data_IF_714993570318
#
_entry.id   IF_714993570318
#
_cell.length_a   1.000
_cell.length_b   1.000
_cell.length_c   1.000
_cell.angle_alpha   90.00
_cell.angle_beta   90.00
_cell.angle_gamma   90.00
#
_symmetry.space_group_name_H-M   'P 1'
#
loop_
_entity.id
_entity.type
_entity.pdbx_description
1 polymer ?
#
# COMPACT_ATOMS: atom_id res chain seq x y z
N UNK A 1 12.49 -3.36 -19.86
CA UNK A 1 12.40 -1.97 -19.06
C UNK A 1 12.97 -2.62 -17.49
N UNK A 2 13.86 -1.26 -17.15
CA UNK A 2 14.40 -1.94 -15.88
C UNK A 2 13.38 -1.23 -14.87
N UNK A 3 13.68 -1.57 -13.85
CA UNK A 3 12.93 -0.95 -12.24
C UNK A 3 12.92 0.98 -12.47
N UNK A 4 14.33 0.77 -13.00
CA UNK A 4 13.97 2.42 -13.10
C UNK A 4 13.05 3.70 -13.84
N UNK A 5 12.71 2.66 -14.86
CA UNK A 5 11.86 3.38 -16.28
C UNK A 5 10.36 3.32 -15.54
N UNK A 6 10.24 2.54 -14.27
CA UNK A 6 8.84 2.89 -13.48
C UNK A 6 9.30 3.54 -12.24
N UNK A 7 10.22 4.08 -11.79
CA UNK A 7 9.98 4.94 -10.77
C UNK A 7 8.98 6.15 -10.39
N UNK A 8 8.40 5.73 -9.73
CA UNK A 8 7.18 6.85 -8.74
C UNK A 8 7.41 8.27 -8.75
N UNK A 9 6.54 9.05 -9.17
CA UNK A 9 6.70 10.57 -9.44
C UNK A 9 6.41 11.50 -8.29
N UNK A 10 6.72 12.06 -8.21
CA UNK A 10 6.33 13.11 -6.87
C UNK A 10 4.95 12.76 -6.41
N UNK A 11 4.00 13.34 -7.73
CA UNK A 11 2.61 13.07 -7.74
C UNK A 11 2.50 11.50 -6.93
N UNK A 12 2.97 10.73 -7.77
CA UNK A 12 2.71 9.32 -6.80
C UNK A 12 2.83 8.91 -5.22
N UNK A 13 4.16 9.72 -5.30
CA UNK A 13 4.83 9.61 -3.53
C UNK A 13 3.73 10.69 -2.84
N UNK A 14 3.38 11.67 -3.10
CA UNK A 14 2.51 12.36 -2.46
C UNK A 14 0.96 12.13 -2.15
N UNK A 15 0.53 10.84 -3.36
CA UNK A 15 -0.82 10.80 -3.14
C UNK A 15 -0.64 9.28 -1.96
N UNK A 16 1.08 8.60 -1.79
CA UNK A 16 1.28 7.28 -1.52
C UNK A 16 0.83 8.08 0.00
N UNK A 17 2.06 9.26 0.21
CA UNK A 17 1.89 9.57 1.77
C UNK A 17 0.34 10.11 2.33
N UNK A 18 -0.40 10.64 1.43
CA UNK A 18 -1.68 10.91 2.04
C UNK A 18 -2.79 9.61 2.09
N UNK A 19 -2.74 8.42 1.50
CA UNK A 19 -3.87 7.46 0.84
C UNK A 19 -3.27 6.57 1.81
N UNK A 20 -1.72 5.93 1.86
CA UNK A 20 -1.03 5.32 2.69
C UNK A 20 -0.92 4.25 1.47
N UNK A 21 -1.22 3.95 0.06
CA UNK A 21 -1.14 3.16 -0.66
C UNK A 21 -0.89 3.39 -2.21
N UNK A 22 -0.95 2.18 -3.52
CA UNK A 22 -0.29 2.73 -4.58
C UNK A 22 -0.45 1.08 -5.32
N UNK A 23 -1.42 1.69 -6.27
CA UNK A 23 -1.80 0.36 -6.99
C UNK A 23 -1.51 -0.17 -8.56
N UNK A 24 -0.42 -1.08 -9.12
CA UNK A 24 -0.27 -1.29 -10.30
C UNK A 24 -1.06 -2.41 -11.23
N UNK A 25 -1.19 -1.82 -12.42
CA UNK A 25 -1.40 -2.70 -13.09
C UNK A 25 -0.21 -3.47 -13.57
N UNK A 26 -0.38 -4.70 -13.94
CA UNK A 26 1.30 -5.32 -14.50
C UNK A 26 0.92 -5.60 -15.71
N UNK A 27 2.06 -5.14 -16.59
CA UNK A 27 2.33 -6.20 -17.80
C UNK A 27 2.76 -7.60 -17.69
N UNK A 28 2.23 -8.22 -17.58
CA UNK A 28 3.00 -9.80 -16.78
C UNK A 28 2.26 -10.39 -18.64
N UNK A 29 3.47 -11.40 -18.33
CA UNK A 29 3.36 -12.60 -19.55
C UNK A 29 1.60 -13.09 -20.10
N UNK A 30 1.65 -13.30 -21.10
CA UNK A 30 -0.08 -13.89 -21.44
C UNK A 30 -0.29 -15.32 -20.16
N UNK A 31 -1.28 -15.17 -20.25
CA UNK A 31 -1.35 -17.00 -19.51
C UNK A 31 -0.52 -16.32 -17.73
N UNK A 32 0.38 -16.22 -17.53
CA UNK A 32 1.06 -16.11 -15.99
C UNK A 32 -0.02 -16.20 -15.18
N UNK A 33 -0.77 -14.93 -14.64
CA UNK A 33 -2.64 -14.97 -13.89
C UNK A 33 -2.50 -16.13 -13.72
N UNK A 34 -3.27 -16.66 -15.15
CA UNK A 34 -4.02 -18.23 -14.98
C UNK A 34 -3.30 -19.20 -14.52
N UNK A 35 -2.25 -19.25 -14.82
CA UNK A 35 -1.03 -20.34 -14.32
C UNK A 35 -0.60 -20.40 -12.59
N UNK A 36 -0.76 -18.94 -12.46
CA UNK A 36 -0.80 -19.07 -10.78
C UNK A 36 -1.98 -19.15 -10.17
N UNK A 37 -3.09 -18.96 -10.79
CA UNK A 37 -3.99 -18.98 -10.33
C UNK A 37 -4.67 -20.45 -10.39
N UNK A 38 -4.44 -21.37 -11.36
CA UNK A 38 -4.43 -23.27 -11.23
C UNK A 38 -3.58 -23.45 -10.60
N UNK A 39 -2.08 -23.11 -10.41
CA UNK A 39 -1.08 -23.69 -9.08
C UNK A 39 -1.66 -23.17 -7.87
N UNK A 40 -2.52 -22.48 -7.41
CA UNK A 40 -3.09 -22.14 -6.10
C UNK A 40 -4.49 -23.22 -5.89
N UNK A 41 -5.03 -23.26 -7.35
CA UNK A 41 -6.64 -24.10 -6.69
C UNK A 41 -6.09 -26.02 -7.07
N UNK A 42 -4.68 -26.07 -7.05
CA UNK A 42 -4.33 -27.50 -7.08
C UNK A 42 -3.46 -27.57 -5.67
N UNK A 43 -3.55 -26.40 -5.07
CA UNK A 43 -2.96 -26.90 -3.68
C UNK A 43 -3.83 -27.29 -2.43
N UNK A 44 -3.48 -28.41 -1.89
CA UNK A 44 -4.54 -28.82 -1.25
C UNK A 44 -4.37 -28.50 0.63
N UNK A 45 -3.33 -27.83 0.75
CA UNK A 45 -3.06 -27.21 1.99
C UNK A 45 -2.81 -25.51 1.86
N UNK A 46 -2.92 -24.20 2.69
CA UNK A 46 -2.06 -23.12 2.63
C UNK A 46 -0.75 -23.48 2.88
N UNK A 47 0.24 -23.47 2.13
CA UNK A 47 1.58 -23.58 2.15
C UNK A 47 2.29 -22.46 3.68
N UNK A 48 1.86 -21.32 4.04
CA UNK A 48 2.21 -20.34 4.94
C UNK A 48 3.06 -19.83 4.24
N UNK A 49 4.51 -19.54 5.04
CA UNK A 49 5.37 -19.14 4.30
C UNK A 49 6.28 -19.64 3.23
N UNK A 50 6.13 -20.82 2.45
CA UNK A 50 6.84 -21.47 1.52
C UNK A 50 6.16 -21.06 0.29
N UNK A 51 4.74 -20.38 0.43
CA UNK A 51 3.84 -19.90 -0.76
C UNK A 51 4.68 -19.75 -1.75
N UNK A 52 6.23 -18.75 -2.00
CA UNK A 52 6.81 -19.04 -3.38
C UNK A 52 7.83 -20.18 -3.94
N UNK A 53 7.56 -21.06 -2.91
CA UNK A 53 8.53 -22.44 -3.35
C UNK A 53 7.44 -23.55 -3.24
N UNK A 54 5.99 -23.03 -3.14
CA UNK A 54 5.12 -24.21 -3.89
C UNK A 54 4.53 -23.50 -5.06
N UNK A 55 4.38 -22.52 -5.56
CA UNK A 55 4.05 -21.47 -6.86
C UNK A 55 5.32 -20.14 -7.11
N UNK A 56 6.20 -21.19 -7.59
CA UNK A 56 8.01 -20.26 -7.73
C UNK A 56 7.87 -18.66 -8.98
N UNK A 57 6.43 -19.06 -9.71
CA UNK A 57 6.09 -17.96 -10.76
C UNK A 57 5.58 -16.20 -9.50
N UNK A 58 5.29 -16.47 -8.33
CA UNK A 58 5.21 -15.38 -7.79
C UNK A 58 6.45 -14.58 -7.66
N UNK A 59 7.45 -14.79 -7.88
CA UNK A 59 8.53 -14.31 -7.69
C UNK A 59 9.43 -13.72 -9.29
N UNK A 60 8.13 -13.74 -10.71
CA UNK A 60 8.15 -12.92 -11.79
C UNK A 60 7.29 -11.69 -11.43
N UNK A 61 6.23 -12.12 -10.80
CA UNK A 61 5.83 -10.73 -10.03
C UNK A 61 5.96 -9.90 -9.63
N UNK A 62 6.83 -10.76 -8.45
CA UNK A 62 7.29 -9.47 -6.95
C UNK A 62 8.56 -9.08 -7.94
N UNK A 63 9.62 -9.68 -9.00
CA UNK A 63 10.77 -8.92 -9.26
C UNK A 63 10.30 -8.22 -10.63
N UNK A 64 9.32 -8.08 -10.99
CA UNK A 64 8.59 -7.34 -12.08
C UNK A 64 9.16 -5.89 -11.74
N UNK A 65 9.58 -5.31 -12.90
CA UNK A 65 10.34 -3.71 -13.19
C UNK A 65 9.18 -3.18 -12.73
N UNK A 66 8.11 -3.26 -12.81
CA UNK A 66 6.87 -1.63 -12.42
C UNK A 66 6.37 -2.33 -10.58
N UNK A 67 7.12 -3.23 -10.76
CA UNK A 67 6.69 -3.70 -8.79
C UNK A 67 8.07 -2.93 -8.46
N UNK A 68 9.14 -3.82 -8.68
CA UNK A 68 10.43 -2.96 -8.13
C UNK A 68 10.28 -1.23 -8.35
N UNK A 69 9.91 -0.90 -9.58
CA UNK A 69 10.27 0.51 -9.45
C UNK A 69 9.35 1.39 -8.10
N UNK A 70 8.10 1.07 -8.04
CA UNK A 70 7.28 1.27 -7.00
C UNK A 70 8.00 1.31 -5.77
N UNK A 71 8.60 -0.07 -5.28
CA UNK A 71 9.05 -0.58 -4.16
C UNK A 71 10.39 0.16 -3.77
N UNK A 72 11.22 0.64 -4.93
CA UNK A 72 12.67 1.03 -4.75
C UNK A 72 12.04 3.07 -4.59
N UNK A 73 11.12 2.86 -5.11
CA UNK A 73 10.55 4.57 -4.76
C UNK A 73 10.44 5.01 -3.41
N UNK A 74 9.34 3.87 -2.55
CA UNK A 74 9.26 3.92 -1.63
C UNK A 74 9.49 3.31 -0.32
N UNK A 75 10.83 2.31 -0.26
CA UNK A 75 11.94 1.95 0.81
C UNK A 75 13.14 2.03 0.22
N UNK A 76 13.91 2.42 -0.37
CA UNK A 76 15.28 2.42 -1.24
C UNK A 76 15.84 1.38 -2.43
N UNK A 77 16.85 1.62 -2.90
CA UNK A 77 17.26 0.29 -3.67
C UNK A 77 17.53 -0.69 -3.12
N UNK A 78 17.97 -0.88 -2.09
CA UNK A 78 18.13 -2.07 -1.09
C UNK A 78 17.02 -2.26 -0.21
N UNK A 79 15.69 -2.61 -0.57
CA UNK A 79 14.88 -2.96 -0.02
C UNK A 79 14.76 -4.50 0.38
N UNK A 80 14.34 -5.35 1.51
CA UNK A 80 14.14 -6.59 1.57
C UNK A 80 12.93 -7.46 1.32
N UNK A 81 12.99 -8.20 0.81
CA UNK A 81 11.49 -9.00 0.66
C UNK A 81 11.41 -10.29 2.38
N UNK A 82 10.49 -10.00 3.00
CA UNK A 82 10.57 -10.67 4.25
C UNK A 82 10.25 -11.85 3.48
N UNK A 83 10.67 -13.08 4.49
CA UNK A 83 10.49 -14.55 4.66
C UNK A 83 9.17 -14.91 5.03
N UNK A 84 8.06 -13.80 5.84
CA UNK A 84 7.01 -13.88 5.83
C UNK A 84 5.91 -13.27 4.68
N UNK A 85 5.21 -14.75 4.45
CA UNK A 85 4.45 -14.16 3.00
C UNK A 85 2.99 -15.35 3.19
N UNK A 86 2.09 -14.81 2.50
CA UNK A 86 0.57 -15.71 2.58
C UNK A 86 0.10 -15.51 1.56
N UNK A 87 -0.80 -17.07 1.09
CA UNK A 87 -1.89 -16.87 0.50
C UNK A 87 -3.16 -16.71 1.56
N UNK A 88 -4.03 -15.72 1.05
CA UNK A 88 -5.24 -15.47 1.53
C UNK A 88 -6.16 -16.25 0.27
N UNK A 89 -6.54 -17.36 0.54
CA UNK A 89 -7.55 -18.14 0.09
C UNK A 89 -8.93 -18.04 0.42
N UNK A 90 -10.41 -17.04 -0.18
CA UNK A 90 -11.53 -16.73 0.73
C UNK A 90 -12.25 -17.42 0.09
N UNK A 91 -13.20 -18.69 0.73
CA UNK A 91 -13.93 -19.29 -0.23
C UNK A 91 -15.42 -18.82 -0.18
N UNK A 92 -15.90 -19.45 -1.20
CA UNK A 92 -17.32 -19.02 -1.49
C UNK A 92 -18.30 -19.12 0.00
N UNK A 93 -19.23 -17.77 -0.06
CA UNK A 93 -19.85 -17.86 1.12
C UNK A 93 -19.24 -17.53 2.77
N UNK A 94 -18.09 -17.23 2.90
CA UNK A 94 -17.00 -16.78 4.02
C UNK A 94 -17.03 -15.70 4.28
N UNK A 95 -17.71 -15.44 5.52
CA UNK A 95 -18.15 -13.91 5.91
C UNK A 95 -16.46 -13.35 5.77
N UNK A 96 -17.13 -11.94 6.28
CA UNK A 96 -15.79 -10.18 6.53
C UNK A 96 -14.50 -10.93 7.60
N UNK A 97 -13.88 -10.28 7.44
CA UNK A 97 -12.60 -10.01 8.56
C UNK A 97 -12.79 -8.22 8.96
N UNK A 98 -12.80 -8.02 10.43
CA UNK A 98 -13.07 -6.88 11.01
C UNK A 98 -11.60 -6.19 10.58
N UNK A 99 -11.74 -5.01 10.78
CA UNK A 99 -10.50 -3.86 10.89
C UNK A 99 -9.58 -4.36 11.95
N UNK A 100 -8.02 -4.26 11.14
CA UNK A 100 -6.63 -4.43 11.66
C UNK A 100 -5.68 -3.56 10.92
N UNK A 101 -4.76 -3.69 11.55
CA UNK A 101 -3.68 -3.38 10.99
C UNK A 101 -2.85 -4.82 11.10
N UNK A 102 -1.57 -5.16 10.34
CA UNK A 102 -0.87 -6.33 10.42
C UNK A 102 0.05 -5.92 11.78
N UNK A 103 -0.26 -7.11 12.54
CA UNK A 103 1.08 -6.94 13.90
C UNK A 103 0.71 -5.72 14.56
N UNK A 104 1.39 -5.33 16.00
CA UNK A 104 0.43 -4.05 16.79
C UNK A 104 1.36 -3.30 16.48
N UNK A 105 0.51 -1.64 16.43
CA UNK A 105 0.43 -0.70 16.64
C UNK A 105 1.85 0.29 17.18
N UNK A 106 2.93 0.35 16.31
CA UNK A 106 4.05 0.52 16.78
C UNK A 106 4.24 2.50 16.88
N UNK A 107 3.28 2.95 16.18
CA UNK A 107 2.96 4.43 16.34
C UNK A 107 3.63 5.04 15.48
N UNK A 108 4.29 4.42 14.54
CA UNK A 108 5.25 4.75 14.14
C UNK A 108 4.86 5.92 12.93
N UNK A 109 5.50 6.67 12.12
CA UNK A 109 5.36 7.89 11.02
C UNK A 109 5.93 8.12 10.18
N UNK A 110 6.83 6.81 10.25
CA UNK A 110 7.69 6.60 9.17
C UNK A 110 7.53 6.00 7.84
N UNK A 111 7.85 5.51 6.21
CA UNK A 111 7.68 4.55 5.57
C UNK A 111 8.94 3.46 5.68
N UNK A 112 9.22 2.58 6.44
CA UNK A 112 9.98 1.42 7.00
C UNK A 112 9.45 0.32 6.15
N UNK A 113 7.77 -0.09 6.23
CA UNK A 113 7.57 -1.90 6.47
C UNK A 113 6.13 -0.74 4.85
N UNK A 114 6.35 -2.40 4.29
CA UNK A 114 5.10 -2.31 2.84
C UNK A 114 4.01 -3.41 2.56
N UNK A 115 3.03 -3.66 2.77
CA UNK A 115 2.30 -5.00 2.04
C UNK A 115 2.40 -4.64 0.76
N UNK A 116 2.75 -5.53 0.23
CA UNK A 116 2.47 -6.26 -1.38
C UNK A 116 1.37 -7.29 -1.66
N UNK A 117 -0.17 -6.81 -1.96
CA UNK A 117 -1.22 -7.97 -1.89
C UNK A 117 -1.38 -7.68 -3.56
N UNK A 118 -1.10 -8.72 -4.01
CA UNK A 118 -1.04 -9.94 -5.63
C UNK A 118 -2.74 -10.27 -5.67
N UNK A 119 -2.82 -10.19 -6.72
CA UNK A 119 -4.07 -10.57 -7.24
C UNK A 119 -4.22 -11.17 -8.84
N UNK A 120 -4.22 -12.74 -8.59
CA UNK A 120 -3.73 -13.16 -10.13
C UNK A 120 -5.04 -13.66 -10.85
N UNK A 121 -5.95 -12.61 -10.47
CA UNK A 121 -7.61 -13.14 -10.96
C UNK A 121 -8.28 -11.34 -10.54
N UNK A 122 -9.31 -11.28 -11.65
CA UNK A 122 -10.38 -10.44 -11.50
C UNK A 122 -11.12 -10.31 -10.19
N UNK A 123 -10.67 -9.00 -9.10
CA UNK A 123 -11.76 -9.43 -7.72
C UNK A 123 -12.77 -8.48 -8.48
N UNK A 124 -14.19 -8.58 -7.65
CA UNK A 124 -15.44 -8.38 -8.14
C UNK A 124 -16.00 -8.02 -7.16
N UNK A 125 -16.86 -6.92 -6.47
CA UNK A 125 -17.34 -6.57 -5.11
C UNK A 125 -17.91 -7.97 -4.50
N UNK A 126 -18.69 -8.57 -5.16
CA UNK A 126 -19.12 -10.15 -4.40
C UNK A 126 -18.40 -11.07 -4.09
N UNK A 127 -16.92 -11.11 -4.89
CA UNK A 127 -15.57 -11.92 -4.35
C UNK A 127 -14.92 -11.70 -3.12
N UNK A 128 -15.37 -10.62 -2.29
CA UNK A 128 -14.89 -10.45 -0.77
C UNK A 128 -13.91 -9.63 -1.02
N UNK A 129 -13.49 -8.06 -1.92
CA UNK A 129 -12.54 -7.86 -1.63
C UNK A 129 -11.62 -7.28 -0.51
N UNK A 130 -10.34 -7.49 -0.58
CA UNK A 130 -9.68 -6.73 0.50
C UNK A 130 -10.09 -5.31 0.23
N UNK A 131 -10.34 -4.59 2.12
CA UNK A 131 -11.00 -3.47 1.73
C UNK A 131 -10.40 -2.76 2.57
N UNK A 132 -9.49 -1.58 2.47
CA UNK A 132 -8.56 -0.41 2.79
C UNK A 132 -9.43 0.75 2.99
N UNK A 133 -8.46 1.26 3.90
CA UNK A 133 -9.03 2.42 4.51
C UNK A 133 -7.68 3.94 4.65
N UNK A 134 -8.26 4.43 3.18
CA UNK A 134 -6.80 5.39 3.03
C UNK A 134 -6.87 6.37 3.94
N UNK A 135 -5.54 7.04 4.40
CA UNK A 135 -5.44 7.69 5.40
C UNK A 135 -5.23 7.35 6.96
N UNK A 136 -5.40 5.66 7.17
CA UNK A 136 -5.13 5.45 8.03
C UNK A 136 -3.95 5.07 8.66
N UNK A 137 -2.81 4.92 7.90
CA UNK A 137 -1.47 4.57 8.37
C UNK A 137 -0.84 5.65 9.31
N UNK A 138 -1.16 6.76 9.69
CA UNK A 138 -0.55 7.38 10.82
C UNK A 138 -1.37 7.17 12.06
N UNK A 139 -2.84 6.43 11.79
CA UNK A 139 -4.13 6.76 13.32
C UNK A 139 -3.10 6.04 14.01
N UNK A 140 -2.96 6.72 15.61
CA UNK A 140 -2.73 6.33 16.46
C UNK A 140 -4.05 5.64 17.37
N UNK A 141 -4.20 4.20 17.04
CA UNK A 141 -5.96 3.66 17.39
C UNK A 141 -4.93 2.80 18.69
N UNK A 142 -5.85 2.14 19.76
CA UNK A 142 -5.60 0.37 20.06
C UNK A 142 -6.07 -0.51 19.13
N UNK A 143 -4.97 -0.87 18.60
CA UNK A 143 -5.47 -2.25 17.42
C UNK A 143 -6.40 -3.16 18.35
N UNK A 144 -6.76 -3.51 19.13
CA UNK A 144 -7.69 -4.33 20.29
C UNK A 144 -9.31 -4.03 20.01
N UNK A 145 -9.46 -2.36 20.49
CA UNK A 145 -10.42 -1.83 20.13
C UNK A 145 -10.93 -1.75 17.94
N UNK A 146 -9.84 -1.80 17.38
CA UNK A 146 -10.15 -1.59 15.69
C UNK A 146 -10.94 -2.45 15.21
N UNK A 147 -11.27 -4.01 15.79
CA UNK A 147 -12.29 -4.67 15.35
C UNK A 147 -13.52 -4.66 15.95
N UNK A 148 -14.06 -3.34 16.48
CA UNK A 148 -15.00 -2.86 17.01
C UNK A 148 -15.88 -1.83 15.89
N UNK A 149 -15.22 -1.30 14.94
CA UNK A 149 -15.56 -0.52 14.13
C UNK A 149 -16.38 -1.26 13.06
N UNK A 150 -17.42 -0.22 12.40
CA UNK A 150 -17.92 -1.13 11.41
C UNK A 150 -17.44 -0.27 9.87
N UNK A 151 -18.42 0.28 9.95
CA UNK A 151 -18.62 1.53 8.46
C UNK A 151 -17.54 2.79 8.76
N UNK A 152 -16.01 2.69 7.60
CA UNK A 152 -15.56 3.65 7.77
C UNK A 152 -15.66 4.59 7.08
N UNK A 153 -15.98 5.43 6.73
CA UNK A 153 -15.82 6.72 5.81
C UNK A 153 -14.57 6.80 5.02
N UNK A 154 -15.00 6.61 3.93
CA UNK A 154 -14.14 6.82 2.57
C UNK A 154 -13.25 5.29 2.24
N UNK A 155 -13.70 4.27 2.88
CA UNK A 155 -13.05 3.00 2.70
C UNK A 155 -13.17 2.78 1.48
N UNK A 156 -12.23 1.70 0.71
CA UNK A 156 -12.44 1.63 -0.80
C UNK A 156 -11.91 -0.13 -0.49
N UNK A 157 -13.01 -0.72 -1.69
CA UNK A 157 -12.65 -1.81 -1.63
C UNK A 157 -11.86 -2.05 -2.47
N UNK A 158 -10.66 -3.33 -3.23
CA UNK A 158 -10.28 -3.16 -4.23
C UNK A 158 -10.97 -4.20 -5.00
N UNK A 159 -11.68 -3.86 -6.00
CA UNK A 159 -12.62 -4.34 -6.94
C UNK A 159 -11.32 -4.05 -8.23
N UNK A 160 -10.12 -4.92 -8.64
CA UNK A 160 -9.16 -4.96 -9.52
C UNK A 160 -9.02 -5.81 -10.43
N UNK A 161 -8.27 -5.84 -11.63
CA UNK A 161 -8.04 -6.71 -12.95
C UNK A 161 -7.24 -7.67 -12.41
N UNK A 162 -6.82 -9.01 -12.96
CA UNK A 162 -6.10 -9.97 -12.79
C UNK A 162 -4.92 -9.40 -13.36
N UNK A 163 -3.65 -9.58 -12.19
CA UNK A 163 -2.56 -9.42 -12.19
C UNK A 163 -2.15 -7.59 -11.55
N UNK A 164 -3.51 -7.26 -10.79
CA UNK A 164 -3.22 -5.96 -10.20
C UNK A 164 -2.08 -6.57 -8.50
N UNK A 165 -0.90 -5.48 -8.69
CA UNK A 165 -0.59 -5.47 -7.01
C UNK A 165 -0.48 -4.20 -6.45
N UNK A 166 -1.37 -4.17 -5.48
CA UNK A 166 -1.60 -3.10 -4.37
C UNK A 166 -0.42 -2.89 -3.51
N UNK A 167 -0.07 -1.78 -3.22
CA UNK A 167 1.06 -1.32 -2.32
C UNK A 167 0.81 -0.92 -1.20
N UNK A 168 0.86 -1.02 -0.28
CA UNK A 168 0.11 -0.62 1.43
C UNK A 168 1.39 -0.19 2.02
N UNK A 169 1.14 1.05 2.74
CA UNK A 169 1.90 1.24 4.25
C UNK A 169 1.18 0.05 4.93
N UNK A 170 2.68 -0.58 5.73
CA UNK A 170 1.98 -1.38 6.70
C UNK A 170 0.87 -1.50 7.80
N UNK A 171 0.88 -0.43 8.50
CA UNK A 171 -0.09 0.43 9.18
C UNK A 171 -1.52 0.85 8.51
N UNK A 172 -1.54 0.57 7.32
CA UNK A 172 -2.92 1.04 6.40
C UNK A 172 -4.20 0.29 7.24
N UNK A 173 -4.81 0.60 7.81
CA UNK A 173 -6.30 -0.07 8.19
C UNK A 173 -6.56 -1.01 7.25
N UNK A 174 -7.08 -2.08 7.38
CA UNK A 174 -7.56 -3.13 6.02
C UNK A 174 -8.45 -4.46 6.60
N UNK A 175 -9.35 -4.91 6.07
CA UNK A 175 -10.50 -5.67 5.91
C UNK A 175 -10.35 -6.66 5.34
N UNK A 176 -11.27 -7.60 5.17
CA UNK A 176 -12.44 -8.25 4.06
C UNK A 176 -14.02 -8.37 4.36
N UNK A 177 -14.18 -7.56 2.91
CA UNK A 177 -15.74 -7.92 2.53
C UNK A 177 -16.10 -9.50 2.41
N UNK A 178 -17.05 -9.87 2.56
CA UNK A 178 -17.73 -11.52 2.47
C UNK A 178 -17.89 -11.88 1.28
N UNK A 179 -17.16 -13.19 1.02
CA UNK A 179 -17.41 -13.25 -0.34
C UNK A 179 -18.69 -14.39 -0.64
N UNK A 180 -19.45 -13.25 -1.21
CA UNK A 180 -21.15 -13.74 -1.59
C UNK A 180 -21.28 -14.58 -2.95
N UNK A 181 -19.72 -14.76 -3.29
CA UNK A 181 -19.78 -15.06 -4.90
C UNK A 181 -19.74 -16.82 -5.18
N UNK A 182 -19.79 -17.59 -6.42
CA UNK A 182 -19.73 -18.78 -6.30
C UNK A 182 -18.23 -19.46 -6.61
N UNK A 183 -17.10 -18.04 -6.31
CA UNK A 183 -15.72 -18.33 -7.04
C UNK A 183 -14.84 -18.45 -5.88
N UNK A 184 -13.81 -19.25 -5.52
CA UNK A 184 -12.93 -18.99 -4.42
C UNK A 184 -11.92 -17.81 -4.78
N UNK A 185 -11.71 -16.70 -3.81
CA UNK A 185 -10.62 -15.11 -4.12
C UNK A 185 -9.35 -15.42 -4.05
N UNK A 186 -8.34 -15.85 -4.64
CA UNK A 186 -7.35 -15.43 -4.31
C UNK A 186 -6.37 -14.43 -4.11
N UNK A 187 -5.70 -13.94 -3.16
CA UNK A 187 -4.52 -12.67 -3.10
C UNK A 187 -3.44 -13.54 -2.09
N UNK A 188 -2.35 -12.72 -2.91
CA UNK A 188 -1.29 -13.30 -2.07
C UNK A 188 -0.29 -12.04 -1.65
N UNK A 189 -0.15 -11.75 0.02
CA UNK A 189 0.42 -10.83 0.88
C UNK A 189 1.92 -11.24 1.03
N UNK A 190 2.69 -10.00 0.12
CA UNK A 190 4.05 -9.72 0.76
C UNK A 190 3.95 -8.93 1.72
N UNK A 191 5.46 -9.32 2.46
CA UNK A 191 5.95 -8.12 2.98
C UNK A 191 7.52 -7.30 2.55
N UNK A 192 7.37 -5.94 2.29
CA UNK A 192 8.81 -5.21 1.94
C UNK A 192 9.45 -4.15 3.45
N UNK A 193 10.82 -4.60 3.11
CA UNK A 193 11.21 -3.46 4.75
C UNK A 193 12.25 -2.53 4.14
N UNK A 194 12.09 -1.67 4.39
CA UNK A 194 13.66 -0.42 4.04
C UNK A 194 14.79 -1.19 5.08
N UNK A 195 15.87 -0.93 4.46
CA UNK A 195 16.95 -1.31 5.10
C UNK A 195 18.11 -0.45 5.60
N UNK A 196 17.83 0.63 4.67
CA UNK A 196 18.65 2.22 5.30
C UNK A 196 18.01 3.36 5.16
N UNK A 197 18.58 4.50 5.65
CA UNK A 197 17.76 5.59 5.45
C UNK A 197 18.22 6.28 3.76
N UNK A 198 17.52 6.95 3.50
CA UNK A 198 17.63 7.79 2.22
C UNK A 198 18.68 9.05 2.39
N UNK A 199 19.77 8.82 1.54
CA UNK A 199 20.46 10.47 1.34
C UNK A 199 20.38 10.48 0.67
N UNK A 200 19.26 10.41 -0.42
CA UNK A 200 18.62 11.15 -1.47
C UNK A 200 17.30 10.56 -1.75
N UNK A 201 16.44 11.30 -2.57
CA UNK A 201 15.12 10.93 -3.37
C UNK A 201 15.51 9.66 -4.07
N UNK A 202 14.91 8.56 -3.68
CA UNK A 202 15.11 6.97 -4.55
C UNK A 202 13.86 7.11 -5.57
N UNK A 203 12.85 7.99 -5.90
CA UNK A 203 12.04 7.93 -6.88
C UNK A 203 12.16 9.10 -8.35
N UNK A 204 11.43 9.30 -9.34
CA UNK A 204 11.44 10.38 -10.10
C UNK A 204 11.43 11.69 -9.58
N UNK A 205 12.18 12.41 -8.97
CA UNK A 205 11.97 13.37 -8.66
C UNK A 205 12.34 14.76 -9.22
N UNK A 206 11.58 15.70 -9.16
CA UNK A 206 11.37 17.25 -9.66
C UNK A 206 11.59 17.82 -8.15
N UNK A 207 13.30 18.54 -8.59
CA UNK A 207 13.55 19.92 -7.40
C UNK A 207 11.99 20.73 -7.14
N UNK A 208 11.53 20.76 -8.01
CA UNK A 208 10.92 22.21 -8.06
C UNK A 208 9.54 21.75 -7.63
N UNK A 209 9.15 20.23 -7.45
CA UNK A 209 7.96 19.30 -7.17
C UNK A 209 6.91 20.36 -5.86
N UNK A 210 7.89 20.95 -4.75
CA UNK A 210 7.43 21.37 -3.49
C UNK A 210 7.30 23.03 -3.95
N UNK A 211 8.17 23.39 -4.66
CA UNK A 211 8.15 25.20 -5.21
C UNK A 211 7.34 25.77 -5.75
N UNK A 212 5.87 24.95 -5.93
CA UNK A 212 4.39 25.51 -6.58
C UNK A 212 3.58 26.22 -5.54
N UNK A 213 2.84 27.28 -5.71
CA UNK A 213 2.10 28.10 -5.06
C UNK A 213 1.27 27.54 -4.02
N UNK A 214 0.64 27.42 -3.08
CA UNK A 214 -0.76 26.27 -2.35
C UNK A 214 -1.77 27.36 -2.79
N UNK A 215 -2.86 26.52 -3.88
CA UNK A 215 -3.91 26.93 -4.49
C UNK A 215 -4.83 25.80 -3.22
N UNK A 216 -4.88 27.17 -1.93
CA UNK A 216 -6.31 27.22 -1.24
C UNK A 216 -7.86 26.23 -2.07
N UNK A 217 -8.08 26.46 -2.52
CA UNK A 217 -8.99 26.43 -3.33
C UNK A 217 -9.26 24.71 -3.92
N UNK A 218 -8.17 24.44 -4.13
CA UNK A 218 -7.82 23.48 -5.12
C UNK A 218 -8.35 22.02 -4.48
N UNK A 219 -8.05 22.17 -3.18
CA UNK A 219 -8.61 21.30 -1.88
C UNK A 219 -8.24 19.54 -2.56
N UNK A 220 -8.85 18.85 -2.74
CA UNK A 220 -8.63 17.74 -3.10
C UNK A 220 -8.99 16.81 -4.62
N UNK A 221 -8.71 18.41 -5.56
CA UNK A 221 -8.61 18.05 -6.84
C UNK A 221 -7.44 18.44 -6.92
N UNK A 222 -6.41 18.41 -5.84
CA UNK A 222 -4.94 18.85 -5.95
C UNK A 222 -4.30 17.60 -7.14
N UNK A 223 -3.56 18.33 -8.31
CA UNK A 223 -2.70 17.39 -9.33
C UNK A 223 -1.54 17.70 -8.54
N UNK A 224 -0.72 18.50 -8.12
CA UNK A 224 0.78 18.85 -7.51
C UNK A 224 1.38 18.08 -6.14
N UNK A 225 1.98 17.75 -5.67
CA UNK A 225 2.49 16.85 -4.60
C UNK A 225 1.96 18.20 -3.85
N UNK A 226 2.89 19.43 -3.55
CA UNK A 226 2.47 20.63 -2.57
C UNK A 226 1.54 20.46 -2.13
N UNK A 227 0.24 20.82 -3.12
CA UNK A 227 -1.17 21.06 -2.88
C UNK A 227 -1.70 19.46 -2.11
N UNK A 228 -1.17 18.46 -2.62
CA UNK A 228 -1.84 16.76 -2.37
C UNK A 228 -1.60 16.70 -1.02
N UNK A 229 0.09 17.35 -0.76
CA UNK A 229 0.77 16.71 0.96
C UNK A 229 -0.29 17.65 1.69
N UNK A 230 -0.32 19.23 1.29
CA UNK A 230 -1.36 20.35 1.96
C UNK A 230 -2.99 19.97 2.08
N UNK A 231 -3.32 19.38 1.36
CA UNK A 231 -5.27 19.48 1.48
C UNK A 231 -5.28 18.34 1.26
N UNK A 232 -4.81 16.78 1.12
CA UNK A 232 -5.60 15.48 0.85
C UNK A 232 -5.70 15.11 1.98
N UNK A 233 -7.00 14.97 2.26
CA UNK A 233 -8.26 14.20 3.16
C UNK A 233 -9.28 13.36 3.16
N UNK A 234 -8.56 12.02 2.87
CA UNK A 234 -9.54 10.81 1.94
C UNK A 234 -10.59 10.37 3.62
N UNK A 235 -10.39 10.81 4.62
CA UNK A 235 -11.04 10.40 5.46
C UNK A 235 -12.33 11.61 6.05
N UNK A 236 -12.01 12.69 5.51
CA UNK A 236 -12.60 13.97 5.58
C UNK A 236 -12.75 14.19 7.15
N UNK A 237 -11.35 14.03 7.67
CA UNK A 237 -11.66 14.54 9.50
C UNK A 237 -11.40 15.96 9.74
N UNK A 238 -11.35 16.12 10.85
CA UNK A 238 -11.74 17.60 11.18
C UNK A 238 -10.55 18.47 11.38
N UNK A 239 -10.93 19.85 11.01
CA UNK A 239 -9.17 20.24 10.67
C UNK A 239 -8.19 20.20 11.63
N UNK A 240 -8.63 20.29 13.24
CA UNK A 240 -7.07 19.98 13.74
C UNK A 240 -6.73 18.65 13.54
N UNK A 241 -6.88 17.34 13.41
CA UNK A 241 -6.83 16.19 13.03
C UNK A 241 -5.86 16.19 11.36
N UNK A 242 -6.63 16.76 10.37
CA UNK A 242 -5.84 17.04 9.13
C UNK A 242 -4.91 17.64 9.53
N UNK A 243 -4.63 18.96 10.19
CA UNK A 243 -3.30 19.77 10.29
C UNK A 243 -2.01 19.01 10.88
N UNK A 244 -2.20 17.93 11.81
CA UNK A 244 -1.78 16.69 12.35
C UNK A 244 -1.18 16.05 11.36
N UNK A 245 -1.96 15.28 10.40
CA UNK A 245 -1.70 14.80 9.74
C UNK A 245 -0.97 15.05 8.18
N UNK A 246 -1.08 16.28 8.02
CA UNK A 246 -0.49 17.11 7.39
C UNK A 246 1.33 17.24 7.49
N UNK A 247 1.48 17.63 9.16
CA UNK A 247 2.89 18.00 9.54
C UNK A 247 3.72 16.50 9.25
N UNK A 248 2.71 15.38 9.67
CA UNK A 248 3.26 14.29 9.58
C UNK A 248 3.62 13.82 8.05
N UNK A 249 2.83 14.14 7.03
CA UNK A 249 2.88 13.62 5.56
C UNK A 249 4.06 14.83 5.13
N UNK A 250 4.55 15.95 5.15
CA UNK A 250 5.62 17.05 5.00
C UNK A 250 7.02 16.28 5.78
N UNK A 251 6.87 15.81 6.94
CA UNK A 251 7.89 15.20 7.88
C UNK A 251 8.43 14.34 7.12
N UNK A 252 7.77 12.78 6.62
CA UNK A 252 7.26 11.58 5.79
C UNK A 252 8.60 12.03 4.46
N UNK A 253 7.75 13.08 3.85
CA UNK A 253 8.71 13.31 2.88
C UNK A 253 9.53 13.98 2.67
N UNK A 254 10.51 14.98 4.06
CA UNK A 254 11.75 15.31 3.83
C UNK A 254 12.57 13.81 4.44
N UNK A 255 11.91 13.13 5.19
CA UNK A 255 13.08 11.84 5.36
C UNK A 255 12.90 11.16 4.09
N UNK A 256 12.49 11.03 3.49
CA UNK A 256 12.16 10.02 2.17
C UNK A 256 13.13 11.26 1.50
N UNK A 257 13.46 12.32 1.32
CA UNK A 257 14.66 13.09 0.56
C UNK A 257 15.68 13.36 1.59
N UNK A 258 16.13 12.64 2.45
CA UNK A 258 17.18 12.53 3.35
C UNK A 258 17.39 13.43 4.02
N UNK A 259 16.52 14.41 4.24
CA UNK A 259 16.80 15.39 4.90
C UNK A 259 16.32 15.66 6.57
N UNK A 260 17.00 14.56 7.54
CA UNK A 260 16.21 14.22 9.15
C UNK A 260 16.50 15.53 9.77
N UNK A 261 17.65 16.34 9.85
CA UNK A 261 18.24 17.18 10.48
C UNK A 261 17.23 18.44 11.01
N UNK A 262 15.64 18.91 10.16
CA UNK A 262 14.53 19.28 10.70
C UNK A 262 13.43 18.51 11.65
N UNK A 263 13.92 17.71 11.72
CA UNK A 263 12.57 16.80 12.75
C UNK A 263 12.96 17.06 14.26
N UNK A 264 13.96 17.01 14.44
CA UNK A 264 14.43 17.00 16.29
C UNK A 264 14.70 18.13 16.72
N UNK A 265 14.27 19.20 15.81
CA UNK A 265 14.06 20.76 16.51
C UNK A 265 12.32 21.26 16.43
N UNK A 266 11.44 20.18 16.16
CA UNK A 266 10.24 20.35 15.96
C UNK A 266 9.81 19.28 16.98
N UNK A 267 10.18 18.38 17.67
CA UNK A 267 10.05 18.07 19.19
C UNK A 267 9.37 18.22 20.15
N UNK A 268 8.87 19.91 20.38
CA UNK A 268 8.79 20.77 21.34
C UNK A 268 7.54 21.77 20.99
#
# INVERSE_FOLDING_TARGET
MTATDYLLTDVDMALFLVNGFHVVELDLPAGLNKQISEELDGLTANPGDAITESVPELWQVVEHPQVRGALISLLGEDYTVNSHRHWHCKLPGSGDMQWHQDGTNNRGTTIDRLLGLYYPHTITPEMGPTVIVPGTQFRNAPTDRMATYTNIRGQVPLTVQAGTFAITHYDLWHGTACNSSSVKRHMIKFLFNRTSENSAPSWNHDPEALNRTRDWDARDKAQDAVNILSFGNPLGVSQSDHYKERIIRHACWQELMGNREQQEERRF
#
